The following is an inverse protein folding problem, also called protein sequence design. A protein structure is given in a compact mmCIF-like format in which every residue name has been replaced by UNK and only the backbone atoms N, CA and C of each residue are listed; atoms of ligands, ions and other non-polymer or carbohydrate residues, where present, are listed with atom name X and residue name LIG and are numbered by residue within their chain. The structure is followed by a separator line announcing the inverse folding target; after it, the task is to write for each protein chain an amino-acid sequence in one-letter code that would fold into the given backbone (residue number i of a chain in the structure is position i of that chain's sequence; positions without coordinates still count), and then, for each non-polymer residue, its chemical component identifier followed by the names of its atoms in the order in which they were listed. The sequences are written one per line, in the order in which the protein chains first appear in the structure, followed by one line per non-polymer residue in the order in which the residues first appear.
data_IF_681297172043
#
_entry.id   IF_681297172043
#
_cell.length_a   1.000
_cell.length_b   1.000
_cell.length_c   1.000
_cell.angle_alpha   90.00
_cell.angle_beta   90.00
_cell.angle_gamma   90.00
#
_symmetry.space_group_name_H-M   'P 1'
#
loop_
_entity.id
_entity.type
_entity.pdbx_description
1 polymer ?
#
# COMPACT_ATOMS: atom_id res chain seq x y z
N UNK A 1 -8.18 14.84 -5.10
CA UNK A 1 -8.44 13.74 -5.06
C UNK A 1 -7.87 13.50 -3.73
N UNK A 2 -8.75 13.22 -2.60
CA UNK A 2 -8.15 13.60 -1.32
C UNK A 2 -7.14 11.82 -0.92
N UNK A 3 -8.08 11.02 -1.55
CA UNK A 3 -6.90 9.67 -1.61
C UNK A 3 -5.73 9.55 -2.09
N UNK A 4 -5.56 10.39 -3.09
CA UNK A 4 -4.34 10.66 -4.15
C UNK A 4 -3.43 11.26 -3.33
N UNK A 5 -3.60 11.90 -2.88
CA UNK A 5 -2.72 12.80 -1.40
C UNK A 5 -1.97 12.08 -0.50
N UNK A 6 -2.86 11.12 -0.07
CA UNK A 6 -3.11 10.58 1.22
C UNK A 6 -1.90 9.52 0.89
N UNK A 7 -1.56 8.76 -0.46
CA UNK A 7 -1.14 7.69 -1.00
C UNK A 7 0.16 8.56 -1.28
N UNK A 8 0.26 9.52 -1.68
CA UNK A 8 1.67 10.51 -2.28
C UNK A 8 2.66 11.09 -1.08
N UNK A 9 1.65 11.13 0.24
CA UNK A 9 2.09 11.26 1.63
C UNK A 9 2.87 9.85 1.84
N UNK A 10 2.44 8.82 2.01
CA UNK A 10 2.50 7.22 2.35
C UNK A 10 3.87 7.10 1.75
N UNK A 11 3.83 7.22 0.61
CA UNK A 11 4.65 7.30 -0.38
C UNK A 11 6.25 7.45 -0.40
N UNK A 12 6.03 8.99 0.08
CA UNK A 12 7.34 9.92 0.49
C UNK A 12 7.51 9.41 1.96
N UNK A 13 6.49 8.95 3.18
CA UNK A 13 7.46 8.15 4.08
C UNK A 13 7.91 6.73 4.06
N UNK A 14 7.63 6.20 3.70
CA UNK A 14 8.32 4.82 3.04
C UNK A 14 9.64 5.15 2.15
N UNK A 15 9.70 5.99 1.50
CA UNK A 15 10.96 6.56 1.18
C UNK A 15 12.16 7.53 1.76
N UNK A 16 11.66 7.82 2.80
CA UNK A 16 12.24 8.66 3.53
C UNK A 16 12.67 7.37 4.92
N UNK A 17 11.95 6.47 4.96
CA UNK A 17 12.57 5.57 6.12
C UNK A 17 13.57 4.86 5.11
N UNK A 18 13.44 4.13 4.34
CA UNK A 18 13.89 3.33 3.24
C UNK A 18 15.62 4.71 3.27
N UNK A 19 15.41 5.19 2.74
CA UNK A 19 16.77 6.15 2.62
C UNK A 19 17.53 6.41 3.78
N UNK A 20 16.89 6.02 4.85
CA UNK A 20 17.70 5.98 6.69
C UNK A 20 17.93 4.81 6.74
N UNK A 21 17.46 3.99 6.51
CA UNK A 21 17.73 2.63 6.64
C UNK A 21 16.80 1.62 5.37
N UNK A 22 17.54 1.14 4.96
CA UNK A 22 16.66 -0.02 3.79
C UNK A 22 16.04 -1.09 3.76
N UNK A 23 16.79 -1.29 5.23
CA UNK A 23 16.06 -3.10 6.06
C UNK A 23 15.14 -2.55 6.41
N UNK A 24 14.65 -1.48 7.09
CA UNK A 24 13.43 -0.66 8.40
C UNK A 24 12.29 -1.21 7.39
N UNK A 25 11.71 -1.81 7.72
CA UNK A 25 10.27 -2.68 7.68
C UNK A 25 9.01 -1.39 7.27
N UNK A 26 8.34 -1.36 6.53
CA UNK A 26 7.13 -0.55 6.18
C UNK A 26 6.38 -1.09 5.70
N UNK A 27 6.27 -2.65 5.31
CA UNK A 27 4.78 -3.04 5.37
C UNK A 27 3.51 -3.11 5.73
N UNK A 28 3.47 -2.58 6.81
CA UNK A 28 2.57 -1.46 7.54
C UNK A 28 1.98 -0.36 6.26
N UNK A 29 2.45 0.63 5.78
CA UNK A 29 2.13 1.61 5.44
C UNK A 29 2.22 1.47 3.65
N UNK A 30 2.63 0.47 3.17
CA UNK A 30 2.55 -0.39 2.40
C UNK A 30 0.87 -0.97 1.83
N UNK A 31 0.91 -1.71 3.27
CA UNK A 31 -0.34 -2.43 3.06
C UNK A 31 -1.74 -1.18 3.66
N UNK A 32 -1.36 0.11 3.59
CA UNK A 32 -2.26 1.16 4.09
C UNK A 32 -2.51 1.53 2.56
N UNK A 33 -1.41 1.60 1.71
CA UNK A 33 -1.86 2.06 0.59
C UNK A 33 -2.33 1.27 -0.69
N UNK A 34 -2.30 0.29 -0.41
CA UNK A 34 -2.52 -0.76 -1.39
C UNK A 34 -4.27 -1.01 -0.86
N UNK A 35 -4.72 -0.77 0.42
CA UNK A 35 -6.10 -0.72 1.10
C UNK A 35 -6.75 1.08 -0.09
N UNK A 36 -6.22 1.75 0.13
CA UNK A 36 -6.20 3.25 -0.82
C UNK A 36 -6.43 2.80 -2.59
N UNK A 37 -5.44 2.31 -2.78
CA UNK A 37 -5.60 1.87 -3.86
C UNK A 37 -6.90 1.26 -4.31
N UNK A 38 -7.27 -0.05 -3.70
CA UNK A 38 -8.54 -0.82 -4.07
C UNK A 38 -9.59 0.09 -3.66
N UNK A 39 -9.37 0.73 -3.02
CA UNK A 39 -10.58 2.18 -2.90
C UNK A 39 -10.97 2.86 -3.83
N UNK A 40 -9.81 3.78 -4.45
CA UNK A 40 -10.10 3.95 -5.91
C UNK A 40 -10.30 3.44 -6.85
N UNK A 41 -9.97 2.28 -6.89
CA UNK A 41 -10.29 1.75 -8.37
C UNK A 41 -11.66 0.53 -7.73
N UNK A 42 -12.58 1.05 -6.98
CA UNK A 42 -13.50 0.68 -6.33
C UNK A 42 -13.61 -0.68 -6.32
N UNK A 43 -12.54 -1.47 -5.91
CA UNK A 43 -12.72 -3.31 -5.68
C UNK A 43 -13.80 -3.89 -4.64
N UNK A 44 -14.29 -5.00 -5.27
CA UNK A 44 -14.64 -5.94 -4.26
C UNK A 44 -13.77 -6.53 -3.43
N UNK A 45 -14.83 -6.51 -1.70
CA UNK A 45 -13.98 -7.82 -1.58
C UNK A 45 -13.24 -9.11 -1.57
N UNK A 46 -14.15 -9.36 -3.01
CA UNK A 46 -13.87 -10.68 -3.41
C UNK A 46 -12.23 -10.54 -4.64
N UNK A 47 -12.17 -9.47 -5.05
CA UNK A 47 -11.26 -9.34 -5.99
C UNK A 47 -10.50 -8.57 -4.77
N UNK A 48 -10.28 -8.10 -4.03
CA UNK A 48 -9.25 -7.84 -3.06
C UNK A 48 -8.90 -9.32 -2.80
N UNK A 49 -9.33 -10.43 -2.25
CA UNK A 49 -8.98 -11.48 -1.44
C UNK A 49 -8.28 -12.61 -2.34
N UNK A 50 -8.90 -12.37 -3.79
CA UNK A 50 -7.85 -12.89 -5.21
C UNK A 50 -6.88 -12.12 -5.10
N UNK A 51 -6.15 -11.38 -5.06
CA UNK A 51 -4.84 -10.60 -5.08
C UNK A 51 -4.41 -10.33 -4.02
N UNK A 52 -4.87 -10.53 -2.46
CA UNK A 52 -3.60 -10.70 -1.30
C UNK A 52 -3.35 -12.09 -0.94
N UNK A 53 -4.55 -13.46 -1.86
CA UNK A 53 -4.21 -14.92 -1.72
C UNK A 53 -2.95 -14.77 -2.89
N UNK A 54 -2.72 -14.68 -3.81
CA UNK A 54 -1.74 -14.25 -5.15
C UNK A 54 -0.66 -13.65 -4.26
N UNK A 55 -0.62 -12.73 -3.49
CA UNK A 55 0.81 -12.14 -2.52
C UNK A 55 1.01 -13.20 -1.90
N UNK A 56 0.65 -14.03 -1.24
CA UNK A 56 0.83 -14.79 0.08
C UNK A 56 1.80 -16.08 -0.30
N UNK A 57 1.32 -16.57 -1.88
CA UNK A 57 1.58 -17.55 -2.62
C UNK A 57 3.57 -17.38 -3.62
N UNK A 58 3.80 -16.13 -3.49
CA UNK A 58 5.13 -15.72 -4.12
C UNK A 58 5.76 -15.41 -3.18
#
# INVERSE_FOLDING_TARGET
LETVHQIESLVGKIISIKKQNPQEDTSAYEREIDQLVYKLYELTDEEIEIIERGKVDG
#
